data_IF_929600779992
#
_entry.id   IF_929600779992
#
_cell.length_a   1.000
_cell.length_b   1.000
_cell.length_c   1.000
_cell.angle_alpha   90.00
_cell.angle_beta   90.00
_cell.angle_gamma   90.00
#
_symmetry.space_group_name_H-M   'P 1'
#
loop_
_entity.id
_entity.type
_entity.pdbx_description
1 polymer ?
#
# COMPACT_ATOMS: atom_id res chain seq x y z
N UNK A 1 22.74 18.15 12.72
CA UNK A 1 21.27 17.76 13.01
C UNK A 1 20.91 15.83 12.73
N UNK A 2 20.68 15.20 13.73
CA UNK A 2 20.30 13.94 13.02
C UNK A 2 19.34 13.85 12.25
N UNK A 3 19.33 12.98 10.93
CA UNK A 3 18.24 12.91 10.38
C UNK A 3 17.21 11.69 10.99
N UNK A 4 16.01 12.36 11.66
CA UNK A 4 14.87 11.70 12.59
C UNK A 4 13.94 11.09 11.58
N UNK A 5 14.01 9.32 11.83
CA UNK A 5 13.47 8.76 11.01
C UNK A 5 11.95 8.64 10.87
N UNK A 6 11.01 8.65 9.82
CA UNK A 6 9.44 9.05 9.87
C UNK A 6 9.28 7.34 10.61
N UNK A 7 8.26 7.52 11.69
CA UNK A 7 7.59 6.91 12.20
C UNK A 7 6.22 6.42 12.06
N UNK A 8 6.23 7.30 11.43
CA UNK A 8 4.16 7.68 10.80
C UNK A 8 4.06 8.53 9.18
N UNK A 9 3.60 7.83 8.53
CA UNK A 9 3.27 8.61 7.34
C UNK A 9 2.96 10.05 7.29
N UNK A 10 2.66 10.28 8.69
CA UNK A 10 1.99 11.78 8.95
C UNK A 10 3.16 12.52 9.27
N UNK A 11 4.54 11.71 9.48
CA UNK A 11 5.43 13.00 9.99
C UNK A 11 6.06 13.48 8.65
N UNK A 12 5.35 13.19 7.59
CA UNK A 12 5.78 14.02 6.22
C UNK A 12 5.32 15.22 6.13
N UNK A 13 3.81 15.57 7.15
CA UNK A 13 3.83 17.21 7.38
C UNK A 13 4.68 17.62 8.32
N UNK A 14 5.14 17.43 8.95
CA UNK A 14 6.64 18.37 9.59
C UNK A 14 7.39 18.79 8.44
N UNK A 15 7.36 18.06 6.98
CA UNK A 15 8.62 18.47 6.29
C UNK A 15 7.95 19.88 5.46
N UNK A 16 8.80 21.24 5.02
CA UNK A 16 8.95 22.05 4.88
C UNK A 16 8.06 21.84 3.05
N UNK A 17 6.96 22.46 2.66
CA UNK A 17 6.21 22.07 1.59
C UNK A 17 5.81 21.10 1.39
N UNK A 18 5.69 20.34 2.59
CA UNK A 18 4.30 19.24 2.37
C UNK A 18 2.75 19.56 3.43
N UNK A 19 2.29 20.17 2.40
CA UNK A 19 0.85 20.51 2.98
C UNK A 19 -0.24 19.01 2.92
N UNK A 20 -1.05 19.51 3.79
CA UNK A 20 -2.13 18.35 3.79
C UNK A 20 -2.57 17.52 2.38
N UNK A 21 -2.91 18.66 1.27
CA UNK A 21 -3.31 18.29 -0.49
C UNK A 21 -1.82 17.10 -0.88
N UNK A 22 -1.06 17.43 -0.69
CA UNK A 22 0.33 16.76 -0.91
C UNK A 22 0.33 15.05 -0.05
N UNK A 23 0.16 15.43 1.08
CA UNK A 23 0.57 14.16 2.16
C UNK A 23 -1.27 13.24 1.86
N UNK A 24 -2.49 13.91 1.27
CA UNK A 24 -3.16 13.11 1.39
C UNK A 24 -2.88 12.48 0.10
N UNK A 25 -2.27 12.91 -1.26
CA UNK A 25 -1.99 12.05 -2.36
C UNK A 25 -0.92 11.43 -2.59
N UNK A 26 0.22 11.64 -1.23
CA UNK A 26 1.29 10.38 -0.78
C UNK A 26 0.90 9.43 -0.57
N UNK A 27 -0.23 9.72 0.43
CA UNK A 27 -0.54 8.97 2.04
C UNK A 27 -1.18 6.98 1.01
N UNK A 28 -1.94 7.25 -0.32
CA UNK A 28 -2.21 6.30 -0.75
C UNK A 28 -0.99 5.01 -1.28
N UNK A 29 0.14 5.60 -1.41
CA UNK A 29 1.62 5.51 -2.28
C UNK A 29 2.79 5.05 -1.56
N UNK A 30 2.93 5.58 -0.08
CA UNK A 30 4.10 5.31 0.65
C UNK A 30 3.59 4.43 2.08
N UNK A 31 4.42 4.16 2.58
CA UNK A 31 4.42 3.69 4.24
C UNK A 31 5.29 3.62 5.05
N UNK A 32 5.20 3.97 6.25
CA UNK A 32 6.54 4.37 7.30
C UNK A 32 6.74 2.87 7.63
N UNK A 33 8.48 2.36 7.32
CA UNK A 33 8.29 1.43 8.01
C UNK A 33 9.96 1.41 8.58
N UNK A 34 10.06 1.60 9.80
CA UNK A 34 11.29 1.70 10.49
C UNK A 34 12.77 0.78 10.37
N UNK A 35 11.42 -0.90 9.86
CA UNK A 35 12.31 -1.73 9.44
C UNK A 35 12.36 -2.56 8.39
N UNK A 36 11.76 -1.98 7.32
CA UNK A 36 11.93 -2.24 6.30
C UNK A 36 12.88 -1.43 5.71
N UNK A 37 13.51 -2.60 4.20
CA UNK A 37 14.03 -2.41 3.41
C UNK A 37 14.38 -0.92 2.42
N UNK A 38 12.80 -0.32 2.38
CA UNK A 38 13.09 1.18 1.63
C UNK A 38 12.33 0.38 -0.07
N UNK A 39 12.68 -1.04 0.13
CA UNK A 39 12.36 -1.57 -1.53
C UNK A 39 10.81 -2.13 -1.86
N UNK A 40 10.23 -1.96 -3.21
CA UNK A 40 8.61 -2.32 -2.99
C UNK A 40 9.12 -3.84 -3.56
N UNK A 41 8.15 -3.95 -3.13
CA UNK A 41 7.82 -5.76 -3.84
C UNK A 41 6.99 -5.92 -5.18
N UNK A 42 7.45 -5.65 -6.33
CA UNK A 42 6.23 -5.32 -7.45
C UNK A 42 4.82 -6.50 -7.33
N UNK A 43 5.30 -7.66 -7.13
CA UNK A 43 4.04 -8.65 -7.24
C UNK A 43 2.98 -8.29 -6.03
N UNK A 44 3.26 -7.47 -5.06
CA UNK A 44 2.64 -7.06 -4.07
C UNK A 44 1.97 -5.60 -3.97
N UNK A 45 2.62 -5.16 -4.81
CA UNK A 45 2.15 -3.18 -5.49
C UNK A 45 1.05 -2.93 -5.63
N UNK A 46 0.21 -2.05 -5.14
CA UNK A 46 -0.93 -1.58 -5.84
C UNK A 46 -0.62 -1.06 -6.99
N UNK A 47 -1.69 -0.54 -8.13
CA UNK A 47 -1.71 -0.33 -9.67
C UNK A 47 -0.69 1.56 -9.15
N UNK A 48 -1.26 1.61 -8.48
CA UNK A 48 -0.41 3.48 -8.15
C UNK A 48 0.72 3.27 -7.77
N UNK A 49 1.01 2.24 -7.39
CA UNK A 49 2.62 1.81 -6.50
C UNK A 49 3.15 1.56 -7.91
N UNK A 50 3.03 0.73 -8.61
CA UNK A 50 3.49 0.12 -9.95
C UNK A 50 3.66 1.25 -10.73
N UNK A 51 3.09 2.41 -10.92
CA UNK A 51 2.94 3.62 -11.71
C UNK A 51 4.31 4.30 -11.41
N UNK A 52 4.12 4.60 -10.17
CA UNK A 52 5.46 5.71 -9.46
C UNK A 52 6.99 4.38 -9.58
N UNK A 53 6.87 3.25 -9.71
CA UNK A 53 8.00 2.42 -10.19
C UNK A 53 8.64 2.06 -11.75
N UNK A 54 7.17 2.72 -12.47
CA UNK A 54 7.34 2.70 -13.95
C UNK A 54 7.42 4.20 -14.31
N UNK A 55 7.76 4.90 -13.70
CA UNK A 55 8.36 6.46 -13.62
C UNK A 55 7.18 7.32 -14.04
N UNK A 56 5.97 6.99 -13.55
CA UNK A 56 4.79 7.93 -13.31
C UNK A 56 3.60 6.91 -15.01
N UNK A 57 4.31 6.08 -15.55
CA UNK A 57 3.81 5.14 -16.73
C UNK A 57 2.77 4.47 -16.02
N UNK A 58 1.37 5.03 -16.41
CA UNK A 58 -0.43 4.16 -15.86
C UNK A 58 -0.55 3.14 -16.88
N UNK A 59 -0.07 3.02 -17.69
CA UNK A 59 -0.85 2.13 -18.68
C UNK A 59 0.42 1.11 -18.66
N UNK A 60 1.49 1.10 -18.25
CA UNK A 60 2.36 0.07 -17.96
C UNK A 60 2.31 -0.71 -17.01
N UNK A 61 1.98 0.42 -15.93
CA UNK A 61 1.76 -0.23 -14.41
C UNK A 61 0.54 -1.26 -14.58
N UNK A 62 -1.14 -0.69 -15.14
CA UNK A 62 -1.77 -1.39 -15.59
C UNK A 62 -1.65 -2.96 -16.08
N UNK A 63 -1.16 -2.89 -16.96
CA UNK A 63 -0.61 -4.02 -17.53
C UNK A 63 -0.12 -5.01 -16.57
N UNK A 64 0.90 -4.79 -16.28
CA UNK A 64 1.50 -5.72 -15.49
C UNK A 64 0.65 -5.79 -13.77
N UNK A 65 -0.17 -5.13 -13.44
CA UNK A 65 -0.69 -5.47 -12.39
C UNK A 65 -2.01 -6.67 -13.01
N UNK A 66 -2.60 -6.37 -14.37
CA UNK A 66 -3.48 -7.29 -14.97
C UNK A 66 -2.94 -8.80 -14.99
N UNK A 67 -1.52 -8.67 -15.63
CA UNK A 67 -0.26 -9.76 -15.50
C UNK A 67 -0.34 -10.72 -14.27
N UNK A 68 -0.36 -9.70 -13.52
CA UNK A 68 0.09 -10.63 -11.90
C UNK A 68 -1.22 -11.23 -11.49
N UNK A 69 -2.47 -10.46 -11.66
CA UNK A 69 -3.63 -10.83 -11.23
C UNK A 69 -3.74 -12.04 -12.03
N UNK A 70 -3.97 -11.96 -12.87
CA UNK A 70 -4.04 -13.27 -13.66
C UNK A 70 -3.00 -14.43 -13.48
N UNK A 71 -2.76 -13.98 -12.65
CA UNK A 71 -1.25 -15.15 -12.29
C UNK A 71 -0.65 -15.82 -13.62
N UNK A 72 0.01 -14.78 -14.48
CA UNK A 72 1.17 -15.04 -15.49
C UNK A 72 2.27 -15.13 -15.17
N UNK A 73 3.23 -16.32 -14.98
CA UNK A 73 4.53 -16.49 -15.20
C UNK A 73 5.21 -15.60 -16.01
N UNK A 74 5.87 -15.58 -15.33
CA UNK A 74 7.35 -14.07 -16.14
C UNK A 74 6.72 -12.69 -16.12
N UNK A 75 6.37 -12.16 -14.99
CA UNK A 75 6.01 -10.78 -15.17
C UNK A 75 7.65 -10.03 -14.84
N UNK A 76 7.51 -9.39 -16.38
CA UNK A 76 8.60 -8.25 -16.75
C UNK A 76 8.65 -7.24 -15.90
N UNK A 77 9.55 -7.32 -15.16
CA UNK A 77 10.02 -6.02 -14.39
C UNK A 77 11.23 -5.14 -15.16
N UNK A 78 11.58 -5.58 -17.02
CA UNK A 78 12.35 -4.30 -16.94
C UNK A 78 12.13 -2.79 -16.85
N UNK A 79 10.62 -2.80 -17.26
CA UNK A 79 10.18 -1.19 -17.37
C UNK A 79 10.05 -0.83 -15.87
N UNK A 80 9.93 -1.59 -15.13
CA UNK A 80 10.41 -0.53 -13.33
C UNK A 80 11.90 -0.31 -13.17
N UNK A 81 11.87 1.02 -12.14
CA UNK A 81 13.31 1.44 -11.32
C UNK A 81 13.60 0.12 -10.34
N UNK A 82 14.71 -0.18 -10.76
CA UNK A 82 15.58 -1.66 -9.94
C UNK A 82 15.84 -1.30 -9.01
N UNK A 83 16.29 0.05 -8.86
CA UNK A 83 16.60 0.62 -7.48
C UNK A 83 16.07 0.68 -6.39
N UNK A 84 14.01 0.59 -6.32
CA UNK A 84 13.37 1.01 -5.37
C UNK A 84 12.83 -0.48 -5.64
N UNK A 85 13.25 -1.87 -6.57
CA UNK A 85 12.65 -3.30 -5.86
C UNK A 85 13.88 -3.91 -5.43
N UNK A 86 12.62 -4.52 -4.50
CA UNK A 86 13.02 -5.65 -3.60
C UNK A 86 12.37 -6.99 -3.66
N UNK A 87 12.55 -7.82 -3.90
CA UNK A 87 12.12 -9.47 -4.23
C UNK A 87 11.88 -10.05 -2.57
N UNK A 88 12.92 -9.86 -1.75
CA UNK A 88 12.29 -10.19 -0.25
C UNK A 88 11.26 -10.49 -0.39
N UNK A 89 11.66 -11.87 0.59
CA UNK A 89 10.27 -12.51 0.88
C UNK A 89 9.84 -11.74 2.24
N UNK A 90 9.02 -10.47 2.63
CA UNK A 90 8.99 -9.94 3.61
C UNK A 90 7.57 -10.18 4.12
N UNK A 91 7.30 -11.65 5.29
CA UNK A 91 6.37 -11.98 5.95
C UNK A 91 5.05 -10.69 6.20
N UNK A 92 5.07 -9.45 5.57
CA UNK A 92 3.70 -8.93 5.94
C UNK A 92 2.69 -8.69 5.00
N UNK A 93 1.71 -8.83 5.43
CA UNK A 93 0.82 -8.54 4.40
C UNK A 93 -0.56 -7.61 4.83
N UNK A 94 -0.99 -7.06 3.69
CA UNK A 94 -2.39 -6.86 4.41
C UNK A 94 -3.63 -7.71 3.95
N UNK A 95 -4.12 -7.71 5.05
CA UNK A 95 -5.48 -8.31 4.69
C UNK A 95 -6.70 -7.19 4.75
N UNK A 96 -7.45 -6.91 3.61
CA UNK A 96 -8.41 -6.20 3.81
C UNK A 96 -9.85 -6.62 3.61
N UNK A 97 -10.67 -6.33 4.39
CA UNK A 97 -12.37 -6.83 4.12
C UNK A 97 -13.01 -5.80 3.60
N UNK A 98 -14.24 -5.97 3.09
CA UNK A 98 -15.14 -4.91 2.27
C UNK A 98 -16.40 -5.68 3.08
N UNK A 99 -17.31 -4.64 3.97
CA UNK A 99 -18.48 -5.46 4.22
C UNK A 99 -19.65 -3.99 3.85
N UNK A 100 -20.10 -4.34 3.17
CA UNK A 100 -21.54 -3.95 2.47
C UNK A 100 -22.44 -3.21 3.25
N UNK A 101 -22.78 -2.47 3.24
CA UNK A 101 -23.80 -1.77 3.98
C UNK A 101 -25.11 -1.72 3.34
N UNK A 102 -26.23 -1.52 3.72
CA UNK A 102 -27.60 -1.43 3.76
C UNK A 102 -27.97 -0.27 2.53
N UNK A 103 -27.14 1.34 2.96
CA UNK A 103 -27.75 2.05 2.28
C UNK A 103 -26.72 1.97 0.91
N UNK A 104 -26.19 0.81 0.11
CA UNK A 104 -25.08 0.45 -0.64
C UNK A 104 -23.55 0.97 -0.86
N UNK A 105 -23.23 1.85 0.35
CA UNK A 105 -22.18 1.70 0.78
C UNK A 105 -21.41 0.49 1.86
N UNK A 106 -19.88 0.83 1.55
CA UNK A 106 -19.28 -0.33 2.44
C UNK A 106 -18.29 0.23 3.30
N UNK A 107 -17.96 -0.43 4.47
CA UNK A 107 -16.91 -0.38 5.03
C UNK A 107 -15.74 -1.33 4.92
N UNK A 108 -14.66 -0.82 4.64
CA UNK A 108 -13.44 -1.05 4.36
C UNK A 108 -12.73 -1.62 5.89
N UNK A 109 -12.14 -2.56 5.75
CA UNK A 109 -11.34 -2.94 6.85
C UNK A 109 -9.99 -3.70 6.53
N UNK A 110 -8.63 -2.76 6.76
CA UNK A 110 -7.68 -2.76 6.61
C UNK A 110 -6.81 -3.48 7.85
N UNK A 111 -6.26 -4.61 7.95
CA UNK A 111 -5.25 -5.26 8.53
C UNK A 111 -3.81 -5.56 8.10
N UNK A 112 -2.87 -4.76 8.76
CA UNK A 112 -1.28 -4.88 8.31
C UNK A 112 -0.88 -5.85 9.69
N UNK A 113 -0.68 -7.43 9.02
CA UNK A 113 0.25 -8.42 9.77
C UNK A 113 1.41 -8.81 9.34
N UNK A 114 2.20 -8.91 10.46
CA UNK A 114 3.55 -9.51 10.78
C UNK A 114 3.41 -10.71 11.00
N UNK A 115 3.73 -11.77 10.19
CA UNK A 115 3.74 -13.21 10.12
C UNK A 115 5.34 -13.71 10.74
N UNK A 116 6.27 -12.90 10.84
CA UNK A 116 7.37 -12.74 11.82
C UNK A 116 7.71 -12.85 12.71
N UNK A 117 7.00 -12.26 13.56
CA UNK A 117 6.99 -11.88 14.89
C UNK A 117 7.26 -13.31 15.72
N UNK A 118 7.69 -13.06 17.01
CA UNK A 118 8.13 -13.86 18.30
C UNK A 118 6.60 -13.26 19.08
N UNK A 119 5.82 -14.58 19.03
CA UNK A 119 4.32 -14.66 19.54
C UNK A 119 4.38 -14.14 20.64
N UNK A 120 4.00 -13.00 21.46
CA UNK A 120 4.16 -12.85 22.71
C UNK A 120 2.51 -13.00 22.85
N UNK A 121 1.82 -13.10 22.45
CA UNK A 121 0.51 -13.47 22.32
C UNK A 121 -0.51 -14.60 21.87
N UNK A 122 0.40 -15.70 21.83
CA UNK A 122 0.33 -17.26 21.16
C UNK A 122 -0.16 -16.94 19.54
N UNK A 123 -0.33 -16.09 18.74
CA UNK A 123 -0.76 -15.93 17.61
C UNK A 123 0.77 -15.84 16.89
N UNK A 124 1.00 -16.56 15.25
CA UNK A 124 1.10 -16.55 14.76
C UNK A 124 2.04 -15.61 14.01
N UNK A 125 0.96 -14.51 13.86
CA UNK A 125 1.33 -12.85 13.89
C UNK A 125 0.99 -11.96 14.36
N UNK A 126 1.58 -10.67 14.19
CA UNK A 126 1.40 -10.07 15.08
C UNK A 126 0.69 -8.51 14.19
N UNK A 127 -0.45 -8.20 14.84
CA UNK A 127 -0.91 -7.04 13.71
C UNK A 127 -0.47 -5.43 14.51
N UNK A 128 -0.03 -4.87 13.44
CA UNK A 128 0.99 -3.63 13.74
C UNK A 128 0.11 -2.33 13.69
N UNK A 129 -1.12 -2.66 12.50
CA UNK A 129 -1.94 -1.12 12.09
C UNK A 129 -3.13 -2.01 11.58
N UNK A 130 -3.86 -1.20 12.04
CA UNK A 130 -5.72 -1.01 11.30
C UNK A 130 -6.18 -0.01 11.16
N UNK A 131 -6.57 -0.03 9.68
CA UNK A 131 -7.47 1.32 9.25
C UNK A 131 -9.10 1.04 9.30
N UNK A 132 -9.57 1.86 9.10
CA UNK A 132 -11.23 1.72 8.47
C UNK A 132 -11.33 3.18 7.94
N UNK A 133 -12.20 2.50 6.81
CA UNK A 133 -12.68 3.42 5.55
C UNK A 133 -13.63 3.24 5.67
N UNK A 134 -14.66 4.32 4.87
CA UNK A 134 -15.83 4.27 4.28
C UNK A 134 -15.91 4.91 3.48
N UNK A 135 -16.63 3.62 2.32
CA UNK A 135 -16.90 4.09 1.01
C UNK A 135 -18.45 4.37 0.67
N UNK A 136 -18.45 5.80 0.00
CA UNK A 136 -20.01 5.93 0.08
C UNK A 136 -21.00 5.21 -0.97
N UNK A 137 -22.49 5.16 -0.65
CA UNK A 137 -22.98 4.81 -1.47
C UNK A 137 -22.87 5.49 -2.66
N UNK A 138 -22.91 4.75 -4.08
CA UNK A 138 -22.88 5.75 -5.16
C UNK A 138 -24.28 6.37 -5.40
N UNK A 139 -23.91 8.08 -6.03
CA UNK A 139 -24.74 8.69 -5.97
C UNK A 139 -25.59 8.36 -6.79
N UNK A 140 -27.17 8.14 -6.61
CA UNK A 140 -28.17 7.65 -7.67
C UNK A 140 -28.17 9.07 -8.64
N UNK A 141 -27.55 8.61 -9.94
CA UNK A 141 -28.09 9.93 -10.62
C UNK A 141 -29.22 9.97 -11.13
N UNK A 142 -30.39 11.00 -10.13
CA UNK A 142 -31.81 10.98 -10.54
C UNK A 142 -31.47 12.30 -12.45
N UNK A 143 -32.68 10.75 -12.47
CA UNK A 143 -32.84 11.41 -14.43
C UNK A 143 -33.61 12.62 -14.57
#
# INVERSE_FOLDING_TARGET
GALKRFEAIEDLMRLPGVGYDLYARLSALITADIRGSGLVNPLAAPPGVLAVLAGGNAQLAGQLAAQRDAGQVGFDMTGLDGSLIGTSTVRRYRLQARVPLQDGGAILVSRYVDLNPRPRDGFPWATFHTQRDVEPAPRRSIP
#
